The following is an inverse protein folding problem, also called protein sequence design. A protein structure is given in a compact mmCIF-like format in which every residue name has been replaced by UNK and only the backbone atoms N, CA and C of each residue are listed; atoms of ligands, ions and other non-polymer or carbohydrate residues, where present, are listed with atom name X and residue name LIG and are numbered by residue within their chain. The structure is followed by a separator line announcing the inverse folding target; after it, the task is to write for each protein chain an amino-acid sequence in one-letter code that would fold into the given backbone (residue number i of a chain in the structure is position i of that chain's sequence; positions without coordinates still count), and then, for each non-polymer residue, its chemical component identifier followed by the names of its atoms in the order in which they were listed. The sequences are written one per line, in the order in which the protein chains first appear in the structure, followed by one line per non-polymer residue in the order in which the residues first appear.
data_IF_202020943134
#
_entry.id   IF_202020943134
#
_cell.length_a   1.000
_cell.length_b   1.000
_cell.length_c   1.000
_cell.angle_alpha   90.00
_cell.angle_beta   90.00
_cell.angle_gamma   90.00
#
_symmetry.space_group_name_H-M   'P 1'
#
loop_
_entity.id
_entity.type
_entity.pdbx_description
1 polymer ?
#
# COMPACT_ATOMS: atom_id res chain seq x y z
N UNK A 1 0.67 23.74 9.11
CA UNK A 1 0.40 23.01 8.29
C UNK A 1 1.44 22.16 7.42
N UNK A 2 3.02 22.43 7.67
CA UNK A 2 3.81 21.68 6.90
C UNK A 2 3.80 19.85 6.86
N UNK A 3 3.46 19.25 8.20
CA UNK A 3 3.45 18.32 8.80
C UNK A 3 2.63 17.35 7.84
N UNK A 4 1.38 17.97 8.00
CA UNK A 4 -0.08 16.93 7.75
C UNK A 4 0.73 16.56 5.92
N UNK A 5 0.88 17.71 5.56
CA UNK A 5 1.34 17.32 3.81
C UNK A 5 2.22 16.69 3.69
N UNK A 6 3.42 16.21 4.35
CA UNK A 6 4.69 15.63 4.59
C UNK A 6 4.27 14.42 4.71
N UNK A 7 2.71 13.95 6.26
CA UNK A 7 2.59 12.82 5.95
C UNK A 7 1.63 11.88 4.59
N UNK A 8 1.09 12.87 4.07
CA UNK A 8 0.19 12.46 2.76
C UNK A 8 0.99 12.08 1.56
N UNK A 9 2.12 13.15 1.54
CA UNK A 9 3.22 12.49 0.33
C UNK A 9 3.97 11.89 0.29
N UNK A 10 4.42 11.13 1.87
CA UNK A 10 4.95 9.75 2.31
C UNK A 10 4.41 8.19 2.20
N UNK A 11 2.68 8.90 2.18
CA UNK A 11 1.77 7.60 2.37
C UNK A 11 1.49 7.18 0.53
N UNK A 12 1.52 8.56 -0.15
CA UNK A 12 1.20 7.91 -1.26
C UNK A 12 2.63 7.45 -2.09
N UNK A 13 3.88 7.59 -1.56
CA UNK A 13 4.74 6.59 -1.75
C UNK A 13 5.05 5.71 -1.28
N UNK A 14 4.60 5.42 0.08
CA UNK A 14 4.95 4.43 0.46
C UNK A 14 3.70 3.01 -0.59
N UNK A 15 2.32 3.94 -1.06
CA UNK A 15 0.82 2.70 -1.78
C UNK A 15 1.68 2.66 -3.00
N UNK A 16 2.40 3.87 -4.04
CA UNK A 16 3.58 3.18 -5.10
C UNK A 16 4.49 2.40 -5.21
N UNK A 17 5.48 2.64 -4.17
CA UNK A 17 6.68 1.53 -3.23
C UNK A 17 5.92 -0.19 -3.37
N UNK A 18 5.03 -0.19 -2.59
CA UNK A 18 4.42 -0.96 -2.57
C UNK A 18 3.82 -1.92 -4.02
N UNK A 19 3.10 -0.80 -4.87
CA UNK A 19 2.82 -1.47 -6.15
C UNK A 19 3.51 -2.04 -7.21
N UNK A 20 5.00 -1.52 -6.72
CA UNK A 20 5.81 -1.72 -7.63
C UNK A 20 6.94 -3.37 -7.69
N UNK A 21 6.90 -3.19 -5.54
CA UNK A 21 7.13 -4.36 -5.40
C UNK A 21 6.24 -5.60 -5.65
N UNK A 22 5.01 -5.49 -5.61
CA UNK A 22 4.06 -6.24 -6.03
C UNK A 22 4.07 -6.74 -7.65
N UNK A 23 4.45 -5.78 -8.69
CA UNK A 23 4.64 -6.19 -9.82
C UNK A 23 5.79 -6.72 -10.26
N UNK A 24 7.08 -6.34 -9.02
CA UNK A 24 8.09 -7.29 -9.66
C UNK A 24 7.92 -8.41 -9.00
N UNK A 25 7.09 -8.86 -7.82
CA UNK A 25 6.86 -10.12 -7.45
C UNK A 25 6.45 -10.94 -8.77
N UNK A 26 5.13 -10.64 -9.40
CA UNK A 26 4.93 -11.37 -10.21
C UNK A 26 5.80 -11.79 -11.31
N UNK A 27 6.29 -10.86 -11.93
CA UNK A 27 7.39 -10.82 -13.05
C UNK A 27 8.09 -12.26 -12.19
N UNK A 28 8.90 -11.70 -11.01
CA UNK A 28 9.78 -12.99 -10.67
C UNK A 28 9.21 -14.75 -10.61
N UNK A 29 7.66 -14.35 -10.41
CA UNK A 29 7.02 -15.78 -10.52
C UNK A 29 6.59 -16.04 -11.64
N UNK A 30 6.28 -15.35 -13.11
CA UNK A 30 6.48 -15.73 -13.98
C UNK A 30 7.86 -16.55 -14.24
N UNK A 31 9.07 -15.69 -13.84
CA UNK A 31 10.58 -16.14 -14.98
C UNK A 31 10.50 -17.78 -14.15
N UNK A 32 10.36 -17.91 -12.76
CA UNK A 32 10.23 -19.32 -11.67
C UNK A 32 9.58 -20.31 -12.90
N UNK A 33 8.56 -19.72 -12.68
CA UNK A 33 7.33 -21.07 -13.71
C UNK A 33 8.11 -20.95 -14.96
N UNK A 34 8.60 -20.37 -15.39
CA UNK A 34 9.21 -20.50 -17.03
C UNK A 34 10.50 -21.49 -17.02
N UNK A 35 11.58 -21.04 -15.88
CA UNK A 35 12.70 -21.89 -15.32
C UNK A 35 11.52 -23.17 -15.05
N UNK A 36 10.95 -23.50 -14.01
CA UNK A 36 10.01 -24.75 -14.08
C UNK A 36 9.58 -25.50 -15.07
N UNK A 37 9.06 -25.18 -16.37
CA UNK A 37 8.82 -25.69 -17.23
C UNK A 37 10.22 -26.08 -17.97
N UNK A 38 11.09 -25.50 -18.53
CA UNK A 38 12.54 -26.23 -18.74
C UNK A 38 12.99 -26.79 -18.03
N UNK A 39 13.38 -26.64 -16.97
CA UNK A 39 14.18 -27.88 -15.63
C UNK A 39 12.84 -29.28 -16.00
N UNK A 40 11.31 -29.34 -15.76
CA UNK A 40 10.81 -30.69 -15.75
C UNK A 40 10.59 -31.12 -17.24
N UNK A 41 11.59 -30.69 -17.93
CA UNK A 41 11.93 -31.53 -19.77
C UNK A 41 13.37 -31.58 -19.65
N UNK A 42 14.09 -31.60 -18.65
CA UNK A 42 15.39 -31.94 -18.67
C UNK A 42 15.57 -32.78 -17.60
N UNK A 43 15.05 -32.29 -16.16
CA UNK A 43 14.98 -33.40 -15.36
C UNK A 43 13.99 -34.55 -14.84
N UNK A 44 14.06 -35.38 -15.80
CA UNK A 44 13.38 -36.59 -15.38
C UNK A 44 13.54 -37.64 -14.62
N UNK A 45 12.66 -37.58 -13.48
CA UNK A 45 13.18 -38.35 -12.42
C UNK A 45 12.68 -38.15 -10.76
N UNK A 46 13.35 -38.74 -9.63
CA UNK A 46 13.55 -38.59 -8.40
C UNK A 46 14.00 -36.76 -8.39
N UNK A 47 14.86 -35.88 -9.07
CA UNK A 47 15.21 -35.45 -8.69
C UNK A 47 14.42 -33.97 -9.31
N UNK A 48 13.82 -34.24 -9.87
CA UNK A 48 12.78 -33.05 -10.83
C UNK A 48 11.83 -33.28 -9.90
N UNK A 49 10.90 -34.23 -9.54
CA UNK A 49 10.04 -34.24 -8.38
C UNK A 49 10.40 -33.42 -6.90
N UNK A 50 11.50 -33.89 -6.19
CA UNK A 50 12.06 -32.99 -5.23
C UNK A 50 11.86 -31.49 -5.62
N UNK A 51 12.54 -31.34 -6.88
CA UNK A 51 12.30 -29.53 -7.65
C UNK A 51 11.38 -29.09 -7.78
N UNK A 52 10.12 -29.73 -7.95
CA UNK A 52 8.96 -29.36 -8.32
C UNK A 52 8.06 -28.51 -6.89
N UNK A 53 7.98 -29.91 -6.12
CA UNK A 53 7.80 -29.67 -4.37
C UNK A 53 8.68 -28.08 -3.80
N UNK A 54 9.71 -28.00 -4.06
CA UNK A 54 10.33 -27.23 -4.10
C UNK A 54 9.50 -25.59 -4.28
N UNK A 55 9.66 -25.63 -5.58
CA UNK A 55 8.99 -24.77 -6.45
C UNK A 55 7.66 -24.25 -6.26
N UNK A 56 6.83 -25.66 -6.21
CA UNK A 56 5.28 -25.42 -5.51
C UNK A 56 5.24 -24.65 -4.03
N UNK A 57 6.55 -25.17 -2.99
CA UNK A 57 6.40 -24.18 -1.68
C UNK A 57 6.44 -23.13 -1.64
N UNK A 58 7.29 -22.52 -2.82
CA UNK A 58 7.95 -21.17 -3.53
C UNK A 58 6.69 -20.36 -3.78
N UNK A 59 5.95 -21.01 -4.52
CA UNK A 59 4.92 -20.19 -5.26
C UNK A 59 3.69 -19.91 -3.91
N UNK A 60 3.61 -20.81 -3.15
CA UNK A 60 2.77 -20.70 -1.74
C UNK A 60 3.22 -19.37 -1.04
N UNK A 61 4.33 -19.37 -1.30
CA UNK A 61 5.06 -18.27 0.08
C UNK A 61 5.12 -16.99 -1.15
N UNK A 62 4.79 -16.74 -2.67
CA UNK A 62 4.66 -15.95 -3.41
C UNK A 62 3.47 -15.28 -3.21
N UNK A 63 1.99 -15.96 -3.18
CA UNK A 63 1.15 -15.89 -2.85
C UNK A 63 0.38 -15.01 -1.33
N UNK A 64 1.26 -15.78 -0.35
CA UNK A 64 1.35 -14.97 1.07
C UNK A 64 2.03 -13.29 1.00
N UNK A 65 3.17 -13.30 0.35
CA UNK A 65 3.14 -11.89 -0.24
C UNK A 65 2.61 -10.96 -0.62
N UNK A 66 2.33 -11.23 -2.12
CA UNK A 66 1.38 -10.76 -2.70
C UNK A 66 0.04 -10.30 -1.81
N UNK A 67 -0.40 -11.46 -1.33
CA UNK A 67 -1.76 -11.12 -0.29
C UNK A 67 -1.70 -9.72 0.75
N UNK A 68 -0.31 -10.15 1.28
CA UNK A 68 0.01 -9.30 2.26
C UNK A 68 0.54 -7.65 1.71
N UNK A 69 0.95 -7.47 0.51
CA UNK A 69 1.60 -6.30 -0.20
C UNK A 69 0.34 -5.49 -0.40
N UNK A 70 -0.74 -6.28 -1.41
CA UNK A 70 -2.09 -5.83 -1.42
C UNK A 70 -3.11 -5.34 -0.07
N UNK A 71 -2.62 -6.03 1.03
CA UNK A 71 -3.53 -5.54 2.03
C UNK A 71 -2.66 -4.28 3.04
N UNK A 72 -1.35 -4.42 2.83
CA UNK A 72 -0.79 -2.77 3.30
C UNK A 72 -1.40 -1.83 2.43
N UNK A 73 -1.46 -1.88 1.17
CA UNK A 73 -1.62 -1.20 -0.25
C UNK A 73 -3.20 -0.42 0.64
N UNK A 74 -3.82 -1.49 0.85
CA UNK A 74 -5.69 -1.14 1.26
C UNK A 74 -5.29 -0.12 2.49
N UNK A 75 -4.77 -0.50 3.32
CA UNK A 75 -4.69 -0.08 4.73
C UNK A 75 -4.19 1.44 4.76
N UNK A 76 -2.63 1.60 3.96
CA UNK A 76 -2.32 2.85 3.94
C UNK A 76 -3.34 3.79 2.72
N UNK A 77 -4.02 3.34 1.84
CA UNK A 77 -5.20 3.51 1.08
C UNK A 77 -5.91 4.17 1.70
N UNK A 78 -6.74 3.48 3.60
CA UNK A 78 -7.90 3.99 3.92
C UNK A 78 -7.21 4.79 5.12
N UNK A 79 -6.34 4.81 5.23
CA UNK A 79 -5.32 5.70 5.80
C UNK A 79 -5.17 7.07 5.38
N UNK A 80 -5.05 7.25 4.46
CA UNK A 80 -5.19 8.26 3.46
C UNK A 80 -6.48 8.99 3.59
N UNK A 81 -7.72 8.28 3.10
CA UNK A 81 -9.13 9.03 3.40
C UNK A 81 -9.54 9.35 4.74
N UNK A 82 -8.66 8.66 5.80
CA UNK A 82 -9.36 8.96 7.26
C UNK A 82 -8.25 10.36 7.26
N UNK A 83 -7.36 10.34 6.68
CA UNK A 83 -6.28 11.59 7.19
C UNK A 83 -7.00 12.85 6.60
N UNK A 84 -7.36 12.80 5.28
CA UNK A 84 -8.19 13.42 4.72
C UNK A 84 -9.06 14.23 4.95
N UNK A 85 -10.43 13.23 5.35
CA UNK A 85 -11.47 13.50 6.39
C UNK A 85 -11.11 14.30 7.37
N UNK A 86 -10.27 14.17 8.51
CA UNK A 86 -9.99 14.83 9.30
C UNK A 86 -9.74 16.38 9.49
N UNK A 87 -8.76 15.85 8.12
CA UNK A 87 -8.39 17.53 7.79
C UNK A 87 -9.28 18.20 7.44
N UNK A 88 -10.45 18.36 6.65
CA UNK A 88 -11.91 18.58 5.84
C UNK A 88 -12.60 19.60 7.11
N UNK A 89 -12.81 18.11 8.57
CA UNK A 89 -13.62 19.01 9.46
C UNK A 89 -12.59 19.76 10.40
N UNK A 90 -11.73 19.41 10.84
CA UNK A 90 -10.64 20.78 11.29
C UNK A 90 -10.86 22.22 10.69
N UNK A 91 -10.68 22.26 9.38
CA UNK A 91 -10.52 23.25 9.01
C UNK A 91 -11.99 23.33 8.62
N UNK A 92 -13.30 22.97 8.88
CA UNK A 92 -14.68 23.75 9.53
C UNK A 92 -14.90 24.15 10.42
N UNK A 93 -14.45 23.43 11.61
CA UNK A 93 -14.29 24.05 13.30
C UNK A 93 -13.53 25.07 13.26
N UNK A 94 -12.49 25.36 12.60
CA UNK A 94 -11.52 26.11 12.80
C UNK A 94 -12.32 27.97 12.45
N UNK A 95 -12.83 27.55 10.76
CA UNK A 95 -13.52 28.41 9.94
C UNK A 95 -14.87 28.85 10.93
N UNK A 96 -15.62 27.86 11.62
CA UNK A 96 -16.75 28.33 12.44
C UNK A 96 -15.93 29.32 13.83
N UNK A 97 -14.82 28.73 14.33
CA UNK A 97 -14.80 29.06 15.20
C UNK A 97 -14.15 30.85 14.89
N UNK A 98 -13.55 31.15 13.78
CA UNK A 98 -13.23 32.37 13.85
C UNK A 98 -14.01 33.23 13.32
N UNK A 99 -15.14 32.50 12.50
CA UNK A 99 -16.51 33.55 12.51
C UNK A 99 -17.39 33.54 13.18
N UNK A 100 -17.06 33.23 14.73
CA UNK A 100 -17.78 33.11 16.24
C UNK A 100 -17.19 34.13 16.53
N UNK A 101 -15.53 34.61 16.35
CA UNK A 101 -14.68 35.64 16.94
C UNK A 101 -14.67 36.71 16.79
N UNK A 102 -14.60 36.70 15.31
CA UNK A 102 -15.14 37.82 14.64
C UNK A 102 -16.69 38.71 14.59
N UNK A 103 -17.35 37.27 15.28
CA UNK A 103 -18.79 38.26 15.34
C UNK A 103 -19.05 38.55 16.87
N UNK A 104 -18.12 38.08 17.77
CA UNK A 104 -17.71 38.27 19.04
C UNK A 104 -16.82 40.03 19.24
N UNK A 105 -16.07 39.84 18.62
CA UNK A 105 -15.34 41.84 18.55
C UNK A 105 -16.44 42.38 17.90
N UNK A 106 -16.51 42.22 16.90
CA UNK A 106 -17.93 43.38 16.08
C UNK A 106 -18.85 43.97 17.14
N UNK A 107 -19.10 42.76 17.84
CA UNK A 107 -20.35 43.41 18.90
C UNK A 107 -19.53 44.04 20.18
N UNK A 108 -18.49 43.47 20.51
CA UNK A 108 -17.56 44.73 21.58
C UNK A 108 -17.00 45.92 21.10
N UNK A 109 -17.01 46.20 19.25
CA UNK A 109 -16.21 47.20 19.16
C UNK A 109 -17.45 48.14 18.24
N UNK A 110 -18.62 47.48 19.03
CA UNK A 110 -19.72 48.76 18.41
C UNK A 110 -20.71 49.35 19.52
#
# INVERSE_FOLDING_TARGET
MSGVQSEAGATQNGIRALKQAFTGILNSRQDVQNTRTDLSSTYAGSDGGKYGELLDKWDDQVDIILTNLQSMVDELTETAKQHQFAQDTAGQDINTAYSQADAVFDALSA
#
